data_IF_544635163706
#
_entry.id   IF_544635163706
#
_cell.length_a   1.000
_cell.length_b   1.000
_cell.length_c   1.000
_cell.angle_alpha   90.00
_cell.angle_beta   90.00
_cell.angle_gamma   90.00
#
_symmetry.space_group_name_H-M   'P 1'
#
loop_
_entity.id
_entity.type
_entity.pdbx_description
1 polymer ?
#
# COMPACT_ATOMS: atom_id res chain seq x y z
N UNK A 1 14.40 19.76 -8.78
CA UNK A 1 14.47 19.79 -7.43
C UNK A 1 13.07 18.85 -7.30
N UNK A 2 12.96 17.75 -6.53
CA UNK A 2 11.75 17.05 -6.02
C UNK A 2 11.40 17.47 -4.59
N UNK A 3 10.78 18.51 -4.53
CA UNK A 3 10.29 19.13 -3.12
C UNK A 3 9.43 18.03 -2.99
N UNK A 4 9.79 16.85 -1.82
CA UNK A 4 9.25 16.38 -0.97
C UNK A 4 8.59 17.32 0.19
N UNK A 5 7.50 17.34 0.11
CA UNK A 5 6.44 18.39 1.27
C UNK A 5 6.72 18.10 2.36
N UNK A 6 7.22 18.33 3.83
CA UNK A 6 7.73 17.94 4.83
C UNK A 6 6.34 18.24 5.83
N UNK A 7 6.14 16.90 5.98
CA UNK A 7 4.35 16.95 7.23
C UNK A 7 3.79 16.19 6.61
N UNK A 8 3.57 14.93 5.67
CA UNK A 8 2.66 14.02 6.01
C UNK A 8 3.37 12.58 5.77
N UNK A 9 3.37 11.75 7.03
CA UNK A 9 3.81 10.48 6.61
C UNK A 9 3.50 10.02 5.57
N UNK A 10 4.41 9.07 4.63
CA UNK A 10 4.61 8.69 3.18
C UNK A 10 3.26 7.56 3.32
N UNK A 11 2.36 7.70 2.39
CA UNK A 11 1.00 6.67 1.89
C UNK A 11 1.59 5.13 2.37
N UNK A 12 1.02 4.62 3.39
CA UNK A 12 1.67 3.32 3.45
C UNK A 12 1.56 2.69 1.90
N UNK A 13 2.37 1.85 1.44
CA UNK A 13 2.38 1.61 0.07
C UNK A 13 1.91 0.26 0.22
N UNK A 14 1.06 -0.53 -0.44
CA UNK A 14 0.67 -2.16 -0.33
C UNK A 14 1.82 -3.10 -0.91
N UNK A 15 2.32 -4.14 0.13
CA UNK A 15 3.17 -4.57 -0.52
C UNK A 15 3.42 -5.46 -1.18
N UNK A 16 1.72 -5.32 -1.92
CA UNK A 16 1.76 -6.22 -3.01
C UNK A 16 2.08 -5.80 -4.40
N UNK A 17 1.33 -4.37 -4.34
CA UNK A 17 1.08 -4.07 -5.97
C UNK A 17 1.74 -2.46 -5.85
N UNK A 18 2.83 -2.44 -4.79
CA UNK A 18 3.30 -0.92 -4.48
C UNK A 18 2.65 0.52 -4.68
N UNK A 19 1.23 0.20 -4.70
CA UNK A 19 0.15 1.28 -4.73
C UNK A 19 0.12 1.73 -3.26
N UNK A 20 -0.08 3.15 -2.89
CA UNK A 20 -1.01 3.61 -2.14
C UNK A 20 -2.12 3.05 -1.28
N UNK A 21 -2.25 2.74 -0.60
CA UNK A 21 -3.38 1.81 0.11
C UNK A 21 -4.53 2.38 0.22
N UNK A 22 -4.65 4.23 -0.02
CA UNK A 22 -5.47 4.29 0.44
C UNK A 22 -6.39 4.26 -2.06
N UNK A 23 -5.47 4.11 -2.68
CA UNK A 23 -5.75 3.86 -4.07
C UNK A 23 -6.97 2.47 -4.23
N UNK A 24 -6.65 1.15 -3.26
CA UNK A 24 -7.34 0.33 -3.03
C UNK A 24 -8.57 0.34 -3.29
N UNK A 25 -9.47 -0.57 -4.10
CA UNK A 25 -10.76 -0.71 -3.77
C UNK A 25 -10.55 -1.30 -2.41
N UNK A 26 -11.60 -1.71 -1.90
CA UNK A 26 -12.07 -2.59 -0.62
C UNK A 26 -11.62 -4.12 -1.33
N UNK A 27 -11.90 -4.50 -2.42
CA UNK A 27 -11.64 -5.80 -2.51
C UNK A 27 -10.62 -6.07 -3.18
N UNK A 28 -9.63 -5.08 -3.60
CA UNK A 28 -8.28 -5.18 -3.69
C UNK A 28 -7.38 -5.27 -2.81
N UNK A 29 -8.04 -4.52 -1.64
CA UNK A 29 -7.19 -4.30 0.02
C UNK A 29 -7.39 -5.85 0.10
N UNK A 30 -8.53 -6.47 -0.03
CA UNK A 30 -8.79 -7.75 0.48
C UNK A 30 -7.63 -9.02 0.03
N UNK A 31 -7.98 -9.17 -1.51
CA UNK A 31 -7.20 -9.78 -2.08
C UNK A 31 -5.38 -9.34 -2.02
N UNK A 32 -4.95 -8.08 -1.71
CA UNK A 32 -3.82 -7.77 -1.23
C UNK A 32 -3.59 -8.65 0.06
N UNK A 33 -4.52 -8.11 1.34
CA UNK A 33 -4.34 -9.10 2.21
C UNK A 33 -4.07 -10.45 2.37
N UNK A 34 -5.01 -11.28 1.04
CA UNK A 34 -5.32 -12.47 1.36
C UNK A 34 -3.50 -13.06 0.90
N UNK A 35 -2.82 -12.29 -0.10
CA UNK A 35 -1.62 -13.05 -0.52
C UNK A 35 -0.53 -12.30 0.84
N UNK A 36 -0.78 -11.06 1.17
CA UNK A 36 0.70 -10.86 2.87
C UNK A 36 0.30 -12.22 3.17
N UNK A 37 -0.75 -12.49 4.04
CA UNK A 37 -0.71 -13.97 4.58
C UNK A 37 -0.19 -15.39 3.71
N UNK A 38 -0.38 -15.38 2.92
CA UNK A 38 -0.15 -16.43 2.33
C UNK A 38 1.56 -16.34 1.90
N UNK A 39 2.10 -15.25 1.98
CA UNK A 39 3.27 -14.98 1.71
C UNK A 39 4.61 -14.70 3.06
N UNK A 40 3.96 -15.25 3.94
CA UNK A 40 4.48 -14.78 5.58
C UNK A 40 3.98 -16.14 6.09
N UNK A 41 3.82 -17.19 5.30
CA UNK A 41 3.95 -18.65 5.96
C UNK A 41 5.23 -19.43 5.68
#
# INVERSE_FOLDING_TARGET
MNESKPGSPPDPLCRICHKPLRAHSFQQQQECAKKIRENEE
#
